data_IF_331040157248
#
_entry.id   IF_331040157248
#
_cell.length_a   1.000
_cell.length_b   1.000
_cell.length_c   1.000
_cell.angle_alpha   90.00
_cell.angle_beta   90.00
_cell.angle_gamma   90.00
#
_symmetry.space_group_name_H-M   'P 1'
#
loop_
_entity.id
_entity.type
_entity.pdbx_description
1 polymer ?
#
# COMPACT_ATOMS: atom_id res chain seq x y z
N UNK A 1 6.83 15.34 -4.95
CA UNK A 1 6.95 13.88 -5.30
C UNK A 1 5.09 13.18 -5.18
N UNK A 2 4.90 12.92 -6.74
CA UNK A 2 3.89 11.95 -6.71
C UNK A 2 4.10 10.56 -6.51
N UNK A 3 3.35 9.98 -5.71
CA UNK A 3 2.88 8.64 -5.15
C UNK A 3 1.74 7.90 -6.64
N UNK A 4 2.50 7.11 -6.86
CA UNK A 4 1.68 6.86 -8.13
C UNK A 4 2.03 4.94 -7.94
N UNK A 5 1.25 4.00 -6.94
CA UNK A 5 0.80 2.71 -6.84
C UNK A 5 0.31 2.24 -8.17
N UNK A 6 0.92 0.67 -7.97
CA UNK A 6 0.03 -0.32 -8.88
C UNK A 6 -0.16 -1.40 -8.49
N UNK A 7 -0.77 -2.28 -9.13
CA UNK A 7 -1.08 -3.58 -8.40
C UNK A 7 -0.67 -4.64 -9.31
N UNK A 8 -0.35 -5.58 -9.27
CA UNK A 8 0.34 -6.80 -10.33
C UNK A 8 -0.64 -7.71 -9.63
N UNK A 9 -1.41 -8.97 -10.24
CA UNK A 9 -2.00 -10.30 -9.79
C UNK A 9 -1.35 -11.32 -10.28
N UNK A 10 -0.54 -12.19 -9.29
CA UNK A 10 0.03 -13.39 -9.61
C UNK A 10 -1.11 -14.67 -10.39
N UNK A 11 -0.15 -15.36 -11.27
CA UNK A 11 -1.22 -16.20 -12.10
C UNK A 11 -1.15 -17.55 -10.95
N UNK A 12 -2.28 -17.76 -11.50
CA UNK A 12 -2.60 -19.38 -10.48
C UNK A 12 -1.42 -20.38 -10.31
N UNK A 13 -0.78 -20.35 -9.22
CA UNK A 13 0.12 -21.55 -8.75
C UNK A 13 1.41 -20.54 -9.01
N UNK A 14 1.77 -18.94 -9.60
CA UNK A 14 2.99 -18.31 -10.07
C UNK A 14 3.86 -17.54 -8.96
N UNK A 15 2.93 -17.27 -7.67
CA UNK A 15 3.53 -16.74 -6.85
C UNK A 15 4.74 -16.73 -6.28
N UNK A 16 5.54 -17.32 -6.51
CA UNK A 16 7.15 -17.57 -5.80
C UNK A 16 7.68 -17.46 -7.26
N UNK A 17 7.60 -18.08 -7.99
CA UNK A 17 8.05 -17.69 -9.54
C UNK A 17 7.86 -16.14 -9.81
N UNK A 18 7.08 -15.63 -9.71
CA UNK A 18 6.61 -14.22 -9.60
C UNK A 18 7.28 -13.15 -8.82
N UNK A 19 7.81 -13.77 -7.70
CA UNK A 19 8.33 -12.90 -6.63
C UNK A 19 9.64 -12.98 -7.30
N UNK A 20 10.22 -14.60 -7.10
CA UNK A 20 11.35 -14.78 -7.18
C UNK A 20 11.90 -13.86 -8.65
N UNK A 21 10.71 -13.65 -9.88
CA UNK A 21 11.03 -12.92 -11.15
C UNK A 21 11.70 -11.46 -11.10
N UNK A 22 10.76 -10.82 -10.32
CA UNK A 22 10.55 -9.41 -9.62
C UNK A 22 12.20 -9.35 -8.54
N UNK A 23 12.73 -10.07 -7.60
CA UNK A 23 13.34 -9.89 -7.09
C UNK A 23 15.21 -10.13 -8.17
N UNK A 24 14.69 -10.66 -9.06
CA UNK A 24 16.31 -11.33 -10.11
C UNK A 24 16.19 -9.99 -10.75
N UNK A 25 14.99 -9.08 -10.94
CA UNK A 25 15.27 -8.45 -11.70
C UNK A 25 15.07 -7.06 -11.69
N UNK A 26 15.45 -6.67 -10.03
CA UNK A 26 15.01 -5.48 -9.23
C UNK A 26 16.30 -4.28 -9.84
N UNK A 27 17.09 -4.86 -10.19
CA UNK A 27 17.96 -3.80 -10.17
C UNK A 27 18.06 -2.84 -11.80
N UNK A 28 17.33 -4.13 -12.53
CA UNK A 28 17.47 -3.76 -14.14
C UNK A 28 15.93 -2.60 -13.85
N UNK A 29 14.78 -2.80 -13.25
CA UNK A 29 13.60 -2.17 -12.93
C UNK A 29 13.77 -0.63 -12.41
N UNK A 30 14.92 -0.92 -11.18
CA UNK A 30 15.27 0.49 -10.69
C UNK A 30 16.15 1.38 -11.63
N UNK A 31 16.81 1.00 -12.46
CA UNK A 31 17.76 1.37 -13.77
C UNK A 31 16.50 1.93 -14.91
N UNK A 32 14.85 1.41 -15.20
CA UNK A 32 13.82 1.86 -15.95
C UNK A 32 13.21 2.79 -15.49
N UNK A 33 13.29 3.09 -13.78
CA UNK A 33 12.47 3.85 -13.28
C UNK A 33 13.11 5.12 -12.85
N UNK A 34 14.51 4.98 -13.15
CA UNK A 34 15.81 6.29 -12.59
C UNK A 34 15.02 7.48 -13.29
N UNK A 35 15.00 7.34 -14.65
CA UNK A 35 14.27 8.62 -15.60
C UNK A 35 13.29 9.24 -15.16
N UNK A 36 12.40 8.75 -14.06
CA UNK A 36 11.00 9.10 -13.90
C UNK A 36 11.29 9.31 -12.70
N UNK A 37 12.72 9.92 -11.67
CA UNK A 37 12.61 10.40 -10.50
C UNK A 37 12.11 9.77 -9.02
N UNK A 38 12.42 8.38 -9.64
CA UNK A 38 11.80 7.19 -8.85
C UNK A 38 12.56 7.16 -7.59
N UNK A 39 11.96 7.04 -5.94
CA UNK A 39 12.47 6.96 -4.86
C UNK A 39 11.27 6.64 -4.41
N UNK A 40 11.65 5.75 -3.12
CA UNK A 40 11.02 5.11 -1.62
C UNK A 40 9.97 3.83 -2.52
N UNK A 41 11.22 3.03 -3.11
CA UNK A 41 10.22 2.10 -4.50
C UNK A 41 10.28 0.61 -3.40
N UNK A 42 9.00 0.23 -3.37
CA UNK A 42 9.12 -1.07 -2.61
C UNK A 42 7.94 -2.15 -3.19
N UNK A 43 8.18 -3.54 -3.35
CA UNK A 43 7.22 -4.25 -3.52
C UNK A 43 6.24 -5.33 -2.32
N UNK A 44 5.32 -5.38 -2.26
CA UNK A 44 4.52 -6.44 -1.61
C UNK A 44 3.90 -7.05 -1.67
N UNK A 45 4.23 -8.41 -1.41
CA UNK A 45 3.14 -9.62 -1.12
C UNK A 45 2.14 -9.74 -0.63
N UNK A 46 0.94 -9.85 -1.22
CA UNK A 46 -0.33 -10.45 -0.42
C UNK A 46 -1.53 -10.95 -0.77
N UNK A 47 -1.69 -12.08 -0.87
CA UNK A 47 -2.02 -13.19 -1.00
C UNK A 47 -1.25 -13.27 -2.48
N UNK A 48 -2.41 -13.21 -3.71
CA UNK A 48 -2.04 -13.59 -4.90
C UNK A 48 -2.13 -12.04 -5.55
N UNK A 49 -1.22 -10.98 -4.72
CA UNK A 49 -1.39 -9.62 -5.18
C UNK A 49 0.06 -8.91 -4.97
N UNK A 50 0.83 -8.25 -5.43
CA UNK A 50 1.83 -7.49 -5.14
C UNK A 50 1.63 -5.81 -5.65
N UNK A 51 1.45 -5.60 -4.26
CA UNK A 51 1.22 -4.22 -4.58
C UNK A 51 2.44 -3.28 -4.59
N UNK A 52 3.23 -2.50 -5.35
CA UNK A 52 4.10 -1.82 -6.27
C UNK A 52 4.00 -0.29 -5.57
N UNK A 53 4.77 0.01 -4.78
CA UNK A 53 4.54 1.12 -4.18
C UNK A 53 6.00 2.23 -4.74
N UNK A 54 5.60 3.13 -4.91
CA UNK A 54 6.81 4.13 -5.44
C UNK A 54 6.29 5.65 -5.16
N UNK A 55 7.61 6.89 -5.28
CA UNK A 55 7.21 8.38 -5.16
C UNK A 55 8.35 8.23 -6.62
N UNK A 56 7.34 9.07 -7.43
CA UNK A 56 7.88 9.55 -8.64
C UNK A 56 8.04 11.39 -8.82
N UNK A 57 8.63 12.10 -9.63
CA UNK A 57 8.96 12.73 -10.02
C UNK A 57 7.52 13.88 -9.93
N UNK A 58 7.15 15.28 -10.04
CA UNK A 58 5.84 15.96 -10.08
C UNK A 58 6.00 15.93 -11.25
N UNK A 59 6.07 15.49 -12.35
CA UNK A 59 5.79 15.68 -13.45
C UNK A 59 5.69 14.28 -14.30
N UNK A 60 6.29 13.16 -13.72
CA UNK A 60 6.02 11.96 -13.96
C UNK A 60 4.73 11.82 -14.13
N UNK A 61 4.19 10.93 -15.41
CA UNK A 61 3.08 10.72 -15.31
C UNK A 61 2.83 9.47 -15.52
N UNK A 62 1.44 9.10 -15.05
CA UNK A 62 0.83 7.31 -14.79
C UNK A 62 1.22 6.82 -16.27
N UNK A 63 1.10 7.53 -17.36
CA UNK A 63 1.24 6.86 -18.81
C UNK A 63 3.10 6.89 -18.94
N UNK A 64 3.88 7.32 -18.35
CA UNK A 64 5.06 7.20 -18.34
C UNK A 64 5.42 6.09 -17.79
N UNK A 65 4.78 5.93 -16.13
CA UNK A 65 4.99 4.54 -15.42
C UNK A 65 4.99 3.35 -16.57
N UNK A 66 3.76 3.54 -16.88
CA UNK A 66 2.50 2.23 -17.35
C UNK A 66 4.05 1.61 -18.73
N UNK A 67 4.82 2.36 -19.26
CA UNK A 67 5.54 2.35 -20.78
C UNK A 67 6.37 1.31 -20.10
N UNK A 68 6.88 1.55 -18.39
CA UNK A 68 7.85 0.88 -18.09
C UNK A 68 7.50 -0.53 -17.30
N UNK A 69 6.16 -0.43 -17.15
CA UNK A 69 5.05 -1.63 -16.64
C UNK A 69 5.56 -2.74 -18.07
N UNK A 70 4.93 -1.98 -18.64
CA UNK A 70 4.60 -3.20 -20.31
C UNK A 70 5.95 -3.48 -20.62
N UNK A 71 6.68 -2.66 -20.53
CA UNK A 71 8.19 -3.18 -21.05
C UNK A 71 8.75 -4.58 -20.33
N UNK A 72 8.45 -4.17 -19.24
CA UNK A 72 8.71 -5.48 -18.14
C UNK A 72 7.89 -7.01 -18.27
N UNK A 73 6.25 -6.41 -18.35
CA UNK A 73 5.65 -7.19 -19.03
C UNK A 73 5.80 -8.11 -20.04
N UNK A 74 6.64 -7.65 -21.09
CA UNK A 74 6.86 -8.24 -22.46
C UNK A 74 8.64 -8.85 -22.53
N UNK A 75 8.70 -8.54 -21.32
CA UNK A 75 10.43 -9.04 -21.17
C UNK A 75 10.20 -10.52 -19.74
N UNK A 76 8.95 -10.69 -19.77
CA UNK A 76 8.91 -12.02 -19.21
C UNK A 76 7.78 -11.97 -17.63
N UNK A 77 7.91 -10.97 -17.24
CA UNK A 77 7.03 -10.77 -15.86
C UNK A 77 5.55 -11.48 -16.37
N UNK A 78 4.99 -11.38 -17.90
CA UNK A 78 3.85 -11.22 -17.98
C UNK A 78 3.35 -13.22 -17.98
N UNK A 79 4.46 -14.03 -17.84
CA UNK A 79 4.45 -15.25 -17.55
C UNK A 79 4.12 -15.69 -16.30
N UNK A 80 4.41 -14.77 -15.21
CA UNK A 80 4.17 -15.15 -13.75
C UNK A 80 2.81 -13.98 -13.25
N UNK A 81 2.39 -12.64 -13.41
CA UNK A 81 1.66 -11.68 -13.64
C UNK A 81 0.68 -11.20 -14.68
N UNK A 82 -0.52 -10.37 -13.65
CA UNK A 82 -0.56 -9.82 -14.95
C UNK A 82 -1.21 -8.36 -14.47
N UNK A 83 -0.90 -7.22 -14.60
CA UNK A 83 -2.00 -6.12 -14.44
C UNK A 83 -3.20 -5.64 -13.74
N UNK A 84 -3.12 -5.76 -12.93
CA UNK A 84 -4.63 -5.99 -12.09
C UNK A 84 -5.23 -4.49 -11.50
N UNK A 85 -4.24 -3.11 -11.29
CA UNK A 85 -4.55 -2.30 -11.17
C UNK A 85 -3.16 -1.17 -11.79
N UNK A 86 -3.49 -0.88 -13.29
CA UNK A 86 -2.68 0.34 -13.63
C UNK A 86 -2.28 1.65 -12.69
N UNK A 87 -1.28 2.36 -12.67
CA UNK A 87 -1.07 3.42 -12.37
C UNK A 87 -1.69 4.52 -12.45
N UNK A 88 -2.43 4.87 -11.84
CA UNK A 88 -3.05 6.52 -12.09
C UNK A 88 -4.53 5.90 -11.89
N UNK A 89 -4.49 4.46 -11.72
CA UNK A 89 -6.48 4.25 -11.90
C UNK A 89 -6.65 3.92 -10.88
N UNK A 90 -6.16 3.44 -9.20
CA UNK A 90 -6.50 3.92 -7.91
C UNK A 90 -7.02 4.88 -7.62
N UNK A 91 -8.55 4.74 -7.32
CA UNK A 91 -9.04 6.09 -6.39
C UNK A 91 -8.33 6.33 -4.81
N UNK A 92 -7.93 7.04 -4.35
CA UNK A 92 -6.98 7.52 -3.31
C UNK A 92 -8.36 7.89 -2.19
N UNK A 93 -8.74 6.96 -1.38
CA UNK A 93 -8.91 6.51 -0.61
C UNK A 93 -9.16 7.51 0.80
N UNK A 94 -7.80 7.94 1.26
CA UNK A 94 -7.24 8.34 2.56
C UNK A 94 -5.69 8.78 2.39
N UNK A 95 -5.38 10.26 2.74
CA UNK A 95 -3.89 10.65 3.01
C UNK A 95 -4.00 11.28 4.15
N UNK A 96 -2.62 11.14 4.59
CA UNK A 96 -1.99 11.63 5.94
C UNK A 96 -0.76 11.69 5.90
N UNK A 97 0.04 13.32 5.40
CA UNK A 97 0.93 12.79 5.41
C UNK A 97 2.19 13.11 6.37
N UNK A 98 1.92 13.57 7.83
CA UNK A 98 2.15 13.56 8.95
C UNK A 98 3.17 14.30 9.06
N UNK A 99 4.29 13.89 9.75
CA UNK A 99 5.40 14.38 9.71
C UNK A 99 6.31 14.26 8.36
N UNK A 100 6.96 14.67 7.96
CA UNK A 100 7.82 14.07 6.76
C UNK A 100 9.04 13.82 7.46
N UNK A 101 9.54 12.38 6.88
CA UNK A 101 10.95 12.17 7.32
C UNK A 101 11.64 11.70 6.12
N UNK A 102 12.76 12.93 5.97
CA UNK A 102 13.30 13.11 4.15
C UNK A 102 14.43 11.42 4.39
N UNK A 103 14.59 11.23 5.84
CA UNK A 103 15.98 10.15 5.89
C UNK A 103 15.17 8.50 6.19
N UNK A 104 14.86 7.87 4.98
CA UNK A 104 14.42 6.92 4.57
C UNK A 104 15.02 5.44 5.23
N UNK A 105 16.59 5.97 5.80
CA UNK A 105 17.26 5.15 6.79
C UNK A 105 16.46 4.41 7.74
N UNK A 106 15.62 5.49 8.56
CA UNK A 106 15.37 5.82 9.84
C UNK A 106 13.70 5.61 9.69
N UNK A 107 13.04 5.15 9.06
CA UNK A 107 11.81 4.60 9.13
C UNK A 107 11.79 2.93 8.54
N UNK A 108 10.50 2.38 9.44
CA UNK A 108 10.04 0.77 8.75
C UNK A 108 8.94 1.22 8.02
N UNK A 109 8.35 0.38 6.87
CA UNK A 109 7.01 0.76 5.92
C UNK A 109 6.49 -0.50 6.44
N UNK A 110 4.69 -0.21 6.58
CA UNK A 110 3.84 -0.57 7.24
C UNK A 110 2.77 -0.80 5.74
N UNK A 111 2.51 -2.12 5.67
CA UNK A 111 1.72 -2.14 4.41
C UNK A 111 0.49 -2.91 5.01
N UNK A 112 -0.69 -2.62 4.46
CA UNK A 112 -2.24 -3.95 4.81
C UNK A 112 -3.01 -3.82 3.52
N UNK A 113 -3.73 -4.89 3.62
CA UNK A 113 -4.97 -4.88 2.67
C UNK A 113 -5.64 -5.43 3.01
N UNK A 114 -7.20 -5.19 2.62
CA UNK A 114 -8.50 -5.80 3.65
C UNK A 114 -8.90 -5.37 1.50
N UNK A 115 -10.47 -5.99 1.72
CA UNK A 115 -11.54 -6.31 0.82
C UNK A 115 -12.72 -5.56 1.13
N UNK A 116 -13.16 -5.09 0.29
CA UNK A 116 -14.27 -4.55 0.28
C UNK A 116 -15.59 -5.41 0.18
N UNK A 117 -16.75 -5.14 0.77
CA UNK A 117 -17.78 -5.66 0.83
C UNK A 117 -18.38 -4.96 -0.40
N UNK A 118 -19.41 -5.69 -1.81
CA UNK A 118 -19.57 -4.98 -2.78
C UNK A 118 -20.45 -3.92 -2.07
N UNK A 119 -20.03 -2.80 -3.44
CA UNK A 119 -21.13 -1.41 -2.85
C UNK A 119 -20.45 -0.23 -1.84
N UNK A 120 -19.38 -1.12 -1.11
CA UNK A 120 -19.00 -0.39 0.32
C UNK A 120 -18.00 0.83 -0.42
N UNK A 121 -17.61 0.69 -1.30
CA UNK A 121 -16.42 2.13 -1.75
C UNK A 121 -16.37 3.31 -1.62
N UNK A 122 -18.03 4.08 -1.87
CA UNK A 122 -18.15 4.87 -1.12
C UNK A 122 -18.37 5.75 0.18
N UNK A 123 -18.96 4.89 0.65
CA UNK A 123 -19.24 4.52 2.00
C UNK A 123 -17.61 4.34 2.73
N UNK A 124 -16.45 3.65 2.38
CA UNK A 124 -15.27 3.48 2.85
C UNK A 124 -14.25 4.83 2.78
N UNK A 125 -14.90 5.49 1.78
CA UNK A 125 -14.33 6.92 1.67
C UNK A 125 -14.47 8.01 2.32
N UNK A 126 -16.08 8.11 2.78
CA UNK A 126 -16.61 8.85 3.31
C UNK A 126 -16.34 8.73 4.85
N UNK A 127 -15.95 7.73 5.06
CA UNK A 127 -15.59 7.03 6.83
C UNK A 127 -14.08 8.11 6.60
N UNK A 128 -13.36 7.89 5.73
CA UNK A 128 -11.93 8.27 5.69
C UNK A 128 -12.17 9.88 5.75
N UNK A 129 -12.74 10.44 4.61
CA UNK A 129 -13.07 11.94 4.71
C UNK A 129 -13.15 12.52 6.10
N UNK A 130 -14.06 11.99 6.82
CA UNK A 130 -14.71 12.24 7.93
C UNK A 130 -13.37 12.26 9.28
N UNK A 131 -12.31 11.27 8.98
CA UNK A 131 -10.99 11.42 9.89
C UNK A 131 -10.26 12.45 9.22
N UNK A 132 -10.32 13.15 8.03
CA UNK A 132 -9.66 14.33 7.77
C UNK A 132 -10.19 15.37 7.80
N UNK A 133 -11.35 15.59 7.51
CA UNK A 133 -12.23 16.57 8.34
C UNK A 133 -12.02 16.99 9.85
N UNK A 134 -12.31 15.96 10.53
CA UNK A 134 -12.30 16.04 12.25
C UNK A 134 -10.66 16.49 12.10
N UNK A 135 -9.53 15.93 11.47
CA UNK A 135 -8.31 16.65 11.41
C UNK A 135 -7.70 18.14 11.28
N UNK A 136 -8.39 18.58 10.46
CA UNK A 136 -8.49 19.82 10.22
C UNK A 136 -7.18 19.59 9.16
N UNK A 137 -6.58 21.43 9.49
CA UNK A 137 -4.62 21.68 9.33
C UNK A 137 -4.01 21.09 10.16
N UNK A 138 -4.29 20.11 11.08
CA UNK A 138 -3.52 19.80 11.78
C UNK A 138 -2.53 18.76 11.45
N UNK A 139 -1.23 18.49 11.13
CA UNK A 139 -0.04 17.96 11.16
C UNK A 139 -0.25 16.69 12.62
N UNK A 140 -0.49 15.90 11.91
CA UNK A 140 -0.63 14.00 12.75
C UNK A 140 0.87 14.31 13.45
N UNK A 141 1.05 14.03 14.41
CA UNK A 141 2.41 14.05 14.98
C UNK A 141 3.16 12.94 15.60
N UNK A 142 1.94 11.64 15.18
CA UNK A 142 2.57 10.24 15.66
C UNK A 142 3.44 9.68 14.88
N UNK A 143 3.80 8.64 15.14
CA UNK A 143 4.74 7.91 14.68
C UNK A 143 4.70 7.36 12.87
N UNK A 144 3.35 7.69 12.59
CA UNK A 144 3.02 7.38 11.27
C UNK A 144 3.79 8.68 10.32
N UNK A 145 3.31 8.43 9.26
CA UNK A 145 3.82 9.32 8.49
C UNK A 145 3.52 8.99 6.89
N UNK A 146 3.07 9.77 5.96
CA UNK A 146 3.14 9.17 4.23
C UNK A 146 2.04 7.91 4.39
N UNK A 147 0.66 8.09 5.46
CA UNK A 147 -0.38 7.32 5.47
C UNK A 147 -1.28 7.00 4.14
N UNK A 148 -1.28 6.73 3.27
CA UNK A 148 -2.17 6.64 1.87
C UNK A 148 -2.91 5.26 1.65
N UNK A 149 -4.06 5.41 1.48
CA UNK A 149 -4.65 4.28 1.27
C UNK A 149 -5.40 4.48 0.03
N UNK A 150 -5.55 3.26 -1.09
CA UNK A 150 -5.69 3.24 -2.22
C UNK A 150 -6.92 2.00 -2.82
N UNK A 151 -7.71 2.38 -3.75
CA UNK A 151 -8.69 0.81 -3.76
C UNK A 151 -8.56 0.59 -4.96
N UNK A 152 -8.06 -0.74 -5.48
CA UNK A 152 -7.92 -1.50 -6.45
C UNK A 152 -9.25 -2.24 -6.56
N UNK A 153 -10.21 -2.08 -7.53
CA UNK A 153 -10.94 -2.89 -7.73
C UNK A 153 -11.69 -3.48 -6.56
N UNK A 154 -11.92 -3.08 -5.25
CA UNK A 154 -12.61 -3.19 -4.45
C UNK A 154 -11.57 -3.91 -2.90
N UNK A 155 -10.21 -4.24 -3.69
CA UNK A 155 -9.34 -4.71 -2.76
C UNK A 155 -8.26 -3.40 -2.18
N UNK A 156 -8.20 -2.54 -0.96
CA UNK A 156 -8.23 -1.92 -0.04
C UNK A 156 -6.56 -2.05 0.01
N UNK A 157 -5.30 -0.94 -0.29
CA UNK A 157 -4.35 -1.45 -0.01
C UNK A 157 -3.57 0.46 0.80
N UNK A 158 -3.19 -0.58 1.74
CA UNK A 158 -2.62 0.98 2.88
C UNK A 158 -1.39 0.42 2.92
N UNK A 159 -0.37 1.89 3.28
CA UNK A 159 0.87 2.37 3.07
C UNK A 159 1.47 3.29 4.03
N UNK A 160 2.05 2.83 5.11
CA UNK A 160 2.65 4.21 5.69
C UNK A 160 3.97 3.81 6.20
N UNK A 161 5.06 4.94 6.63
CA UNK A 161 5.82 5.03 7.25
C UNK A 161 5.96 4.89 8.61
N UNK A 162 6.97 4.43 9.53
CA UNK A 162 7.08 4.40 10.75
C UNK A 162 7.85 4.84 11.45
N UNK A 163 8.44 5.47 12.29
CA UNK A 163 9.90 5.87 12.56
C UNK A 163 10.38 3.93 13.57
N UNK A 164 11.16 4.11 12.77
CA UNK A 164 12.15 2.68 13.11
C UNK A 164 12.02 2.31 14.48
N UNK A 165 12.87 3.32 15.08
CA UNK A 165 12.46 3.28 16.44
C UNK A 165 11.45 3.45 17.66
N UNK A 166 10.16 3.82 16.77
CA UNK A 166 8.71 3.64 17.73
C UNK A 166 8.98 2.56 18.23
N UNK A 167 8.82 2.25 19.32
CA UNK A 167 8.24 0.75 20.10
C UNK A 167 7.58 1.17 21.16
N UNK A 168 6.15 1.78 21.30
CA UNK A 168 5.29 2.36 22.22
C UNK A 168 4.18 1.27 22.22
N UNK A 169 3.87 0.97 23.31
CA UNK A 169 2.93 0.28 23.92
C UNK A 169 1.61 0.88 23.74
N UNK A 170 0.04 0.46 23.27
CA UNK A 170 -0.79 1.14 23.06
C UNK A 170 -1.26 1.76 24.28
N UNK A 171 -1.81 2.32 24.38
CA UNK A 171 -2.75 2.65 25.95
C UNK A 171 -3.86 2.20 25.73
N UNK A 172 -4.64 1.89 26.96
CA UNK A 172 -5.95 1.12 27.17
C UNK A 172 -7.15 2.14 25.92
N UNK A 173 -7.01 3.40 26.42
CA UNK A 173 -7.83 4.04 25.32
C UNK A 173 -7.48 4.13 24.23
N UNK A 174 -6.01 3.72 23.54
CA UNK A 174 -5.69 4.09 22.15
C UNK A 174 -6.19 2.72 21.51
N UNK A 175 -5.94 1.40 22.51
CA UNK A 175 -6.62 0.24 21.75
C UNK A 175 -8.11 0.30 21.85
N UNK A 176 -9.00 0.51 23.12
CA UNK A 176 -10.35 0.74 22.69
C UNK A 176 -10.68 1.79 21.63
N UNK A 177 -10.00 2.62 21.07
CA UNK A 177 -10.06 3.78 20.06
C UNK A 177 -10.15 2.63 18.58
N UNK A 178 -9.27 1.78 18.83
CA UNK A 178 -8.47 1.41 17.31
C UNK A 178 -9.85 -0.13 17.34
N UNK A 179 -10.26 -0.77 18.46
CA UNK A 179 -11.02 -1.37 18.05
C UNK A 179 -12.72 -1.33 17.98
N UNK A 180 -12.92 -0.10 18.31
CA UNK A 180 -14.46 0.59 18.18
C UNK A 180 -14.24 1.15 16.72
N UNK A 181 -12.81 1.80 15.84
CA UNK A 181 -12.79 2.05 14.49
C UNK A 181 -12.92 0.39 13.60
N UNK A 182 -12.07 -0.23 14.26
CA UNK A 182 -11.87 -1.41 13.13
C UNK A 182 -12.90 -2.54 13.56
N UNK A 183 -13.61 -2.38 14.82
CA UNK A 183 -15.37 -3.11 14.56
C UNK A 183 -16.36 -1.88 13.70
N UNK A 184 -16.13 -0.59 13.19
CA UNK A 184 -17.14 -0.25 12.43
C UNK A 184 -16.63 -0.71 11.18
N UNK A 185 -15.33 -0.47 10.54
CA UNK A 185 -15.14 -1.37 9.77
C UNK A 185 -15.45 -2.58 8.92
N UNK A 186 -14.99 -3.52 9.72
CA UNK A 186 -15.76 -4.61 9.51
C UNK A 186 -17.16 -4.69 8.76
N UNK A 187 -17.99 -3.82 9.48
CA UNK A 187 -19.16 -3.91 8.69
C UNK A 187 -19.53 -3.20 7.19
N UNK A 188 -18.48 -3.11 6.58
CA UNK A 188 -18.37 -2.90 4.64
C UNK A 188 -16.62 -3.57 4.49
N UNK A 189 -16.01 -4.15 5.27
CA UNK A 189 -14.86 -4.73 4.52
C UNK A 189 -14.90 -6.03 5.51
N UNK A 190 -14.07 -6.94 4.72
CA UNK A 190 -13.18 -8.20 5.72
C UNK A 190 -11.99 -7.83 5.41
N UNK A 191 -11.03 -8.84 6.31
CA UNK A 191 -9.53 -8.62 6.22
C UNK A 191 -8.92 -9.61 5.13
N UNK A 192 -8.24 -8.91 4.34
CA UNK A 192 -7.75 -9.73 3.44
C UNK A 192 -6.13 -10.08 4.10
N UNK A 193 -5.07 -9.58 4.83
CA UNK A 193 -4.30 -9.53 5.28
C UNK A 193 -3.87 -8.23 5.97
N UNK A 194 -4.08 -8.69 7.29
CA UNK A 194 -3.05 -7.78 8.50
C UNK A 194 -2.48 -8.82 9.38
N UNK A 195 -1.21 -8.36 9.93
CA UNK A 195 -0.74 -9.37 11.13
C UNK A 195 -1.27 -9.93 11.97
N UNK A 196 -2.59 -9.15 12.55
CA UNK A 196 -3.36 -9.73 13.56
C UNK A 196 -4.61 -8.81 13.35
N UNK A 197 -5.98 -9.77 13.55
CA UNK A 197 -6.90 -9.07 13.61
C UNK A 197 -7.30 -8.57 15.57
N UNK A 198 -7.04 -7.32 14.81
CA UNK A 198 -7.44 -6.44 16.25
C UNK A 198 -8.52 -7.38 17.48
N UNK A 199 -9.41 -7.49 16.71
CA UNK A 199 -10.62 -7.67 17.59
C UNK A 199 -10.81 -9.12 18.25
N UNK A 200 -9.99 -10.20 17.35
CA UNK A 200 -9.92 -11.43 17.82
C UNK A 200 -8.93 -12.18 18.28
N UNK A 201 -7.43 -11.73 17.99
CA UNK A 201 -5.92 -11.71 18.34
C UNK A 201 -5.49 -12.88 17.44
N UNK A 202 -6.30 -12.92 16.41
CA UNK A 202 -6.15 -14.11 15.33
C UNK A 202 -5.28 -13.74 14.50
N UNK A 203 -3.88 -14.42 13.91
CA UNK A 203 -3.41 -14.19 13.07
C UNK A 203 -3.47 -14.54 11.63
N UNK A 204 -3.43 -13.23 10.89
CA UNK A 204 -3.67 -13.08 9.75
C UNK A 204 -2.13 -13.48 8.44
N UNK A 205 -2.33 -14.29 7.47
CA UNK A 205 -1.10 -14.26 6.48
C UNK A 205 -0.47 -12.92 6.21
N UNK A 206 0.92 -12.90 6.49
CA UNK A 206 1.40 -11.44 6.62
C UNK A 206 1.56 -10.85 5.28
N UNK A 207 1.54 -9.20 5.25
CA UNK A 207 1.66 -9.01 3.99
C UNK A 207 3.53 -9.40 4.01
N UNK A 208 4.26 -9.24 2.91
CA UNK A 208 5.60 -10.04 2.54
C UNK A 208 6.52 -8.98 1.76
N UNK A 209 7.25 -8.48 2.58
CA UNK A 209 8.03 -7.85 1.48
C UNK A 209 8.77 -7.98 0.71
N UNK A 210 8.35 -7.86 -0.72
CA UNK A 210 9.05 -8.97 -2.09
C UNK A 210 10.64 -7.98 -2.23
N UNK A 211 10.04 -6.88 -2.16
CA UNK A 211 11.53 -5.75 -2.66
C UNK A 211 11.80 -4.82 -0.97
#
# INVERSE_FOLDING_TARGET
MKRLPFVLRFRTGKREEGRAFIQANWARAKEALAPLGAGNLSVWGVGDFALCYGEYADETTPRQLQAVIDRAMRAGLDAYCELFAAPGTLPLMYHDIGVVREDKSLIRHRVFATHLKPGCAEEYKRRHDGLVAARGDRVTQGPESNFTIWNANGYIFGYCELVRSYDHPMTEEERASTVTWETRQLEIMDWLTDDMNWLTGENHPPVERVI
#
